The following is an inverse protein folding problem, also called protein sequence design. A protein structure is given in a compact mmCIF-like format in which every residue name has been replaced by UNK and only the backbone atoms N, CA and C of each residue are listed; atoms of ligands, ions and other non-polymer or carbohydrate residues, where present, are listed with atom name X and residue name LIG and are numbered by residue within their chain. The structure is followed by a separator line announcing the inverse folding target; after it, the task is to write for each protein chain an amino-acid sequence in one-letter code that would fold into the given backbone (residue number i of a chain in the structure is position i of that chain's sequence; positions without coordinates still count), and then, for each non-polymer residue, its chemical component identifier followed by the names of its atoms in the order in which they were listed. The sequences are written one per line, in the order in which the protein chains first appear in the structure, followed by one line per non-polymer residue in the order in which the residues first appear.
data_IF_245745355461
#
_entry.id   IF_245745355461
#
_cell.length_a   1.000
_cell.length_b   1.000
_cell.length_c   1.000
_cell.angle_alpha   90.00
_cell.angle_beta   90.00
_cell.angle_gamma   90.00
#
_symmetry.space_group_name_H-M   'P 1'
#
loop_
_entity.id
_entity.type
_entity.pdbx_description
1 polymer ?
#
# COMPACT_ATOMS: atom_id res chain seq x y z
N UNK A 1 -9.40 6.02 25.61
CA UNK A 1 -9.36 4.83 24.73
C UNK A 1 -8.21 3.97 24.73
N UNK A 2 -8.28 2.62 24.53
CA UNK A 2 -7.47 1.62 25.06
C UNK A 2 -7.50 0.72 23.45
N UNK A 3 -6.64 0.18 22.63
CA UNK A 3 -6.46 -0.33 22.00
C UNK A 3 -5.39 -1.47 22.31
N UNK A 4 -5.62 -2.49 21.96
CA UNK A 4 -4.80 -3.70 22.21
C UNK A 4 -4.15 -5.01 20.86
N UNK A 5 -3.18 -4.55 20.82
CA UNK A 5 -1.86 -5.24 19.81
C UNK A 5 -1.14 -6.41 20.09
N UNK A 6 -1.47 -7.67 19.17
CA UNK A 6 -0.49 -8.66 19.40
C UNK A 6 0.22 -9.13 18.45
N UNK A 7 1.55 -9.51 19.10
CA UNK A 7 2.51 -10.15 17.84
C UNK A 7 2.07 -11.42 17.34
N UNK A 8 2.08 -11.71 15.90
CA UNK A 8 1.68 -13.24 15.60
C UNK A 8 2.65 -13.79 14.90
N UNK A 9 3.48 -12.55 14.58
CA UNK A 9 5.15 -12.79 13.92
C UNK A 9 6.09 -12.72 14.85
N UNK A 10 7.33 -13.53 14.89
CA UNK A 10 8.31 -13.10 16.19
C UNK A 10 9.00 -11.44 15.66
N UNK A 11 9.52 -11.24 14.62
CA UNK A 11 9.95 -9.94 14.12
C UNK A 11 8.74 -8.91 14.17
N UNK A 12 7.86 -9.17 14.50
CA UNK A 12 6.59 -7.79 14.16
C UNK A 12 6.76 -6.96 14.85
N UNK A 13 7.03 -5.82 14.86
CA UNK A 13 7.25 -4.36 15.47
C UNK A 13 5.33 -3.73 15.77
N UNK A 14 5.76 -3.29 16.56
CA UNK A 14 4.24 -3.03 17.17
C UNK A 14 4.09 -1.79 16.46
N UNK A 15 2.63 -1.20 16.47
CA UNK A 15 2.13 0.06 15.61
C UNK A 15 3.01 1.19 16.53
N UNK A 16 3.24 2.21 16.10
CA UNK A 16 3.95 3.79 16.59
C UNK A 16 3.22 4.58 15.94
N UNK A 17 3.18 5.85 16.79
CA UNK A 17 3.66 7.03 16.17
C UNK A 17 5.07 7.41 15.45
N UNK A 18 4.78 8.41 14.24
CA UNK A 18 5.96 8.45 14.18
C UNK A 18 6.66 10.10 14.36
N UNK A 19 5.78 10.42 15.31
CA UNK A 19 6.50 11.84 16.05
C UNK A 19 5.06 11.34 17.48
N UNK A 20 6.20 11.38 18.68
CA UNK A 20 5.52 10.57 19.78
C UNK A 20 4.95 12.03 20.73
N UNK A 21 4.79 13.13 20.06
CA UNK A 21 4.04 14.47 20.73
C UNK A 21 2.25 14.20 20.76
N UNK A 22 2.14 13.59 19.88
CA UNK A 22 0.51 13.49 19.53
C UNK A 22 0.08 14.46 17.85
N UNK A 23 0.99 14.39 17.17
CA UNK A 23 0.94 15.44 16.22
C UNK A 23 0.04 14.32 15.07
N UNK A 24 0.43 12.86 14.80
CA UNK A 24 0.07 12.07 14.08
C UNK A 24 -1.61 11.21 14.59
N UNK A 25 -1.81 11.27 13.43
CA UNK A 25 -3.43 10.21 13.74
C UNK A 25 -3.45 8.76 13.31
N UNK A 26 -2.20 8.74 12.61
CA UNK A 26 -2.27 7.46 12.00
C UNK A 26 -0.87 6.20 12.80
N UNK A 27 -0.89 5.19 13.15
CA UNK A 27 -0.08 4.65 13.80
C UNK A 27 0.47 3.81 12.55
N UNK A 28 2.10 4.02 12.61
CA UNK A 28 2.59 2.72 11.33
C UNK A 28 2.86 1.55 11.07
N UNK A 29 2.70 0.96 10.67
CA UNK A 29 2.59 -0.63 9.72
C UNK A 29 3.49 -0.94 9.42
N UNK A 30 4.86 -1.82 9.99
CA UNK A 30 5.99 -2.08 9.12
C UNK A 30 5.58 -3.64 8.96
N UNK A 31 6.08 -4.07 7.56
CA UNK A 31 6.25 -4.97 6.84
C UNK A 31 7.39 -6.11 7.81
N UNK A 32 6.78 -7.19 8.15
CA UNK A 32 7.48 -8.31 8.47
C UNK A 32 7.86 -9.81 7.34
N UNK A 33 6.19 -9.68 6.45
CA UNK A 33 7.13 -10.66 5.18
C UNK A 33 6.38 -9.82 4.14
N UNK A 34 6.96 -10.38 2.98
CA UNK A 34 6.15 -10.09 1.49
C UNK A 34 6.09 -11.15 0.44
N UNK A 35 4.98 -11.33 0.15
CA UNK A 35 4.39 -12.22 -0.66
C UNK A 35 3.66 -11.80 -1.95
N UNK A 36 4.41 -11.77 -3.02
CA UNK A 36 4.04 -11.31 -4.59
C UNK A 36 3.15 -12.85 -4.83
N UNK A 37 2.08 -11.98 -5.53
CA UNK A 37 0.74 -13.11 -6.50
C UNK A 37 0.63 -12.79 -7.73
N UNK A 38 -0.11 -13.26 -8.55
CA UNK A 38 -0.29 -12.43 -10.23
C UNK A 38 -1.25 -11.17 -9.79
N UNK A 39 -1.72 -11.20 -8.60
CA UNK A 39 -2.79 -9.73 -8.86
C UNK A 39 -2.25 -8.55 -7.74
N UNK A 40 -1.43 -9.12 -6.69
CA UNK A 40 -1.00 -8.26 -6.12
C UNK A 40 0.18 -8.38 -5.08
N UNK A 41 0.90 -7.60 -4.78
CA UNK A 41 1.78 -7.49 -3.75
C UNK A 41 1.08 -7.66 -2.18
N UNK A 42 1.26 -8.59 -1.47
CA UNK A 42 0.94 -8.60 -0.11
C UNK A 42 2.14 -8.24 0.75
N UNK A 43 2.15 -7.38 2.03
CA UNK A 43 2.93 -6.78 2.94
C UNK A 43 2.36 -7.78 4.14
N UNK A 44 2.52 -8.69 5.28
CA UNK A 44 2.02 -8.59 6.52
C UNK A 44 2.51 -7.96 7.40
N UNK A 45 1.65 -7.59 8.38
CA UNK A 45 2.81 -6.87 9.26
C UNK A 45 3.14 -7.68 10.39
N UNK A 46 2.52 -8.95 10.89
CA UNK A 46 2.53 -9.88 11.88
C UNK A 46 1.90 -9.07 12.95
N UNK A 47 0.97 -8.61 12.85
CA UNK A 47 0.48 -8.04 14.13
C UNK A 47 -1.38 -7.78 13.53
N UNK A 48 -1.96 -8.86 14.91
CA UNK A 48 -3.05 -8.46 15.21
C UNK A 48 -3.78 -7.49 16.10
N UNK A 49 -5.11 -7.09 16.11
CA UNK A 49 -5.78 -5.46 16.24
C UNK A 49 -6.85 -6.16 17.25
N UNK A 50 -7.35 -5.81 18.78
CA UNK A 50 -8.27 -5.78 19.42
C UNK A 50 -8.89 -4.21 19.55
N UNK A 51 -9.72 -4.11 18.42
CA UNK A 51 -10.32 -2.42 18.71
C UNK A 51 -11.51 -2.52 19.58
N UNK A 52 -12.35 -1.71 20.59
CA UNK A 52 -13.02 -1.67 21.57
C UNK A 52 -14.26 -1.81 20.69
N UNK A 53 -15.67 -1.60 20.51
CA UNK A 53 -16.58 -1.37 20.57
C UNK A 53 -17.11 -0.08 20.34
N UNK A 54 -17.81 0.18 19.47
CA UNK A 54 -17.83 1.44 18.81
C UNK A 54 -16.70 2.73 18.16
N UNK A 55 -15.77 2.18 17.54
CA UNK A 55 -14.68 2.47 16.74
C UNK A 55 -14.78 1.09 15.76
N UNK A 56 -13.92 1.78 14.74
CA UNK A 56 -13.23 1.04 14.14
C UNK A 56 -11.92 1.06 13.40
N UNK A 57 -11.15 0.19 12.71
CA UNK A 57 -9.69 0.87 12.49
C UNK A 57 -9.95 1.05 11.04
N UNK A 58 -9.19 1.94 10.37
CA UNK A 58 -9.02 2.14 8.83
C UNK A 58 -7.67 1.97 8.78
N UNK A 59 -7.08 1.13 7.60
CA UNK A 59 -6.29 1.03 6.76
C UNK A 59 -5.73 1.84 6.11
N UNK A 60 -4.62 2.26 5.98
CA UNK A 60 -4.74 3.57 4.90
C UNK A 60 -3.20 3.47 4.22
N UNK A 61 -2.97 4.30 3.18
CA UNK A 61 -1.32 3.83 2.55
C UNK A 61 -0.99 4.97 3.17
N UNK A 62 0.30 5.37 3.73
CA UNK A 62 0.99 6.53 4.54
C UNK A 62 1.59 7.19 2.90
N UNK A 63 2.12 8.39 3.51
CA UNK A 63 2.80 9.60 2.75
C UNK A 63 4.01 8.83 1.61
N UNK A 64 4.38 7.76 1.94
CA UNK A 64 5.58 7.09 0.92
C UNK A 64 4.84 6.88 0.03
N UNK A 65 3.95 6.21 0.52
CA UNK A 65 2.97 5.41 -1.26
C UNK A 65 3.36 6.07 -2.32
N UNK A 66 3.52 7.41 -2.23
CA UNK A 66 3.07 8.29 -3.36
C UNK A 66 4.61 8.59 -3.99
N UNK A 67 6.08 8.06 -3.22
CA UNK A 67 7.34 7.78 -4.20
C UNK A 67 7.09 6.50 -4.62
N UNK A 68 6.47 5.67 -4.72
CA UNK A 68 6.88 4.00 -5.39
C UNK A 68 5.51 3.86 -6.63
N UNK A 69 6.06 2.84 -7.24
CA UNK A 69 5.21 2.37 -8.02
C UNK A 69 4.05 1.60 -8.00
N UNK A 70 3.80 1.72 -7.07
CA UNK A 70 2.68 0.81 -5.87
C UNK A 70 1.17 1.24 -5.46
N UNK A 71 0.19 1.13 -5.67
CA UNK A 71 -1.14 1.00 -5.56
C UNK A 71 -1.37 0.23 -4.33
N UNK A 72 -2.21 1.14 -3.15
CA UNK A 72 -2.98 0.08 -2.08
C UNK A 72 -4.27 -0.35 -2.67
N UNK A 73 -4.57 -1.44 -2.96
CA UNK A 73 -5.66 -1.69 -3.90
C UNK A 73 -6.55 -2.29 -2.62
N UNK A 74 -6.62 -2.90 -1.09
CA UNK A 74 -7.18 -2.45 -0.29
C UNK A 74 -7.13 -1.64 0.83
N UNK A 75 -7.35 -0.33 0.05
CA UNK A 75 -7.13 0.93 1.06
C UNK A 75 -8.69 1.86 0.36
N UNK A 76 -9.20 2.34 1.25
CA UNK A 76 -9.12 1.98 3.35
C UNK A 76 -9.56 0.64 3.19
N UNK A 77 -8.87 -0.16 4.08
CA UNK A 77 -9.59 -1.13 4.72
C UNK A 77 -9.83 -0.78 6.24
N UNK A 78 -11.55 -1.70 5.96
CA UNK A 78 -12.26 -1.85 7.15
C UNK A 78 -11.65 -2.50 8.09
N UNK A 79 -10.77 -2.25 9.35
CA UNK A 79 -10.93 -3.27 10.46
C UNK A 79 -12.24 -3.22 11.72
N UNK A 80 -12.74 -3.95 11.54
CA UNK A 80 -13.36 -4.41 12.31
C UNK A 80 -13.47 -4.73 13.99
N UNK A 81 -14.16 -4.31 15.31
CA UNK A 81 -13.83 -5.02 16.51
C UNK A 81 -13.52 -6.04 16.17
N UNK A 82 -14.50 -7.07 15.93
CA UNK A 82 -14.35 -8.59 15.84
C UNK A 82 -13.52 -9.26 15.19
N UNK A 83 -12.44 -8.32 14.01
CA UNK A 83 -11.60 -8.76 13.48
C UNK A 83 -9.93 -9.25 14.41
N UNK A 84 -9.78 -10.35 14.02
CA UNK A 84 -8.70 -10.87 14.86
C UNK A 84 -7.35 -11.81 13.62
N UNK A 85 -7.52 -11.41 12.61
CA UNK A 85 -6.28 -11.91 11.77
C UNK A 85 -5.13 -10.49 11.76
N UNK A 86 -4.29 -11.23 11.00
CA UNK A 86 -2.95 -10.14 10.98
C UNK A 86 -3.43 -8.96 9.78
N UNK A 87 -2.92 -7.78 10.04
CA UNK A 87 -3.19 -6.90 8.99
C UNK A 87 -2.32 -7.40 8.17
N UNK A 88 -2.85 -6.75 6.88
CA UNK A 88 -2.18 -6.60 5.34
C UNK A 88 -2.39 -5.50 4.69
N UNK A 89 -1.17 -4.78 4.12
CA UNK A 89 -1.46 -4.38 2.70
C UNK A 89 -1.12 -4.57 1.42
N UNK A 90 -1.67 -5.01 0.98
CA UNK A 90 -1.65 -5.22 -0.40
C UNK A 90 -1.97 -4.10 -1.39
N UNK A 91 -0.70 -4.46 -2.48
CA UNK A 91 -0.25 -2.93 -3.50
C UNK A 91 -0.27 -3.76 -4.98
N UNK A 92 -1.10 -3.33 -5.72
CA UNK A 92 -0.81 -3.31 -7.51
C UNK A 92 0.18 -2.31 -7.90
N UNK A 93 0.98 -3.09 -8.53
CA UNK A 93 2.18 -2.40 -9.59
C UNK A 93 1.56 -1.34 -10.82
N UNK A 94 2.06 -0.34 -10.02
CA UNK A 94 1.33 1.03 -11.66
C UNK A 94 2.50 0.93 -12.52
N UNK A 95 1.77 0.73 -13.58
CA UNK A 95 2.27 0.33 -14.73
C UNK A 95 2.58 1.72 -15.38
N UNK A 96 3.54 2.62 -15.91
CA UNK A 96 3.35 3.51 -16.27
C UNK A 96 3.18 3.63 -17.71
N UNK A 97 2.55 3.84 -18.77
CA UNK A 97 2.40 3.68 -19.86
C UNK A 97 3.59 4.04 -20.72
N UNK A 98 4.17 5.38 -20.26
CA UNK A 98 5.50 5.41 -20.97
C UNK A 98 6.58 4.24 -21.58
N UNK A 99 6.28 3.53 -20.07
CA UNK A 99 7.26 2.23 -20.19
C UNK A 99 6.81 1.33 -21.34
N UNK A 100 6.01 0.85 -21.65
CA UNK A 100 5.31 -0.16 -22.82
C UNK A 100 5.52 0.78 -24.53
N UNK A 101 4.88 2.17 -23.60
CA UNK A 101 5.25 2.47 -25.33
C UNK A 101 6.79 2.89 -25.97
N UNK A 102 7.29 3.05 -24.62
CA UNK A 102 9.00 3.11 -24.72
C UNK A 102 9.71 1.90 -25.29
N UNK A 103 9.62 0.98 -24.95
CA UNK A 103 10.35 -0.37 -25.13
C UNK A 103 9.46 -0.77 -26.66
N UNK A 104 8.45 -0.10 -26.80
CA UNK A 104 7.97 -0.76 -28.44
C UNK A 104 8.69 0.43 -29.55
N UNK A 105 8.80 1.56 -28.82
CA UNK A 105 9.41 2.60 -29.57
C UNK A 105 11.27 2.21 -29.94
N UNK A 106 12.08 1.78 -28.10
CA UNK A 106 12.77 1.33 -28.31
C UNK A 106 13.18 -0.05 -29.33
N UNK A 107 12.16 -1.12 -29.30
CA UNK A 107 12.62 -2.06 -29.84
C UNK A 107 12.70 -1.87 -31.72
N UNK A 108 11.54 -0.60 -31.93
CA UNK A 108 11.26 -0.53 -33.42
C UNK A 108 12.54 0.17 -33.62
N UNK A 109 12.82 1.17 -33.40
CA UNK A 109 13.52 2.39 -33.28
C UNK A 109 15.03 1.73 -33.37
N UNK A 110 15.35 0.43 -32.64
CA UNK A 110 16.59 -0.14 -32.67
C UNK A 110 16.98 -0.94 -34.04
N UNK A 111 15.46 -1.77 -34.19
CA UNK A 111 15.33 -1.80 -35.41
C UNK A 111 15.28 -1.38 -37.03
N UNK A 112 14.84 -0.30 -36.60
CA UNK A 112 15.09 1.05 -37.79
C UNK A 112 16.52 1.69 -37.80
N UNK A 113 17.52 2.01 -36.65
CA UNK A 113 18.95 2.55 -36.64
C UNK A 113 19.76 1.39 -37.28
N UNK A 114 19.45 0.34 -37.53
CA UNK A 114 19.98 -0.47 -38.39
C UNK A 114 19.67 -0.55 -40.06
N UNK A 115 18.64 0.07 -40.21
CA UNK A 115 17.72 0.34 -41.80
C UNK A 115 17.80 1.62 -42.10
N UNK A 116 18.03 3.14 -41.25
CA UNK A 116 18.18 4.15 -41.83
C UNK A 116 19.30 5.13 -41.30
N UNK A 117 20.07 4.30 -40.29
CA UNK A 117 20.89 5.27 -39.61
C UNK A 117 20.79 6.11 -38.32
N UNK A 118 21.21 6.81 -38.09
CA UNK A 118 21.13 7.82 -36.87
C UNK A 118 20.06 8.85 -37.13
N UNK A 119 18.29 8.76 -36.75
CA UNK A 119 17.62 9.85 -37.01
C UNK A 119 18.02 10.37 -35.17
N UNK A 120 18.36 11.67 -35.81
CA UNK A 120 18.68 12.51 -35.01
C UNK A 120 17.66 13.48 -33.69
N UNK A 121 18.81 13.03 -32.84
CA UNK A 121 18.28 13.92 -31.25
C UNK A 121 17.22 13.38 -30.53
N UNK A 122 17.05 11.81 -30.88
CA UNK A 122 16.32 11.25 -29.44
C UNK A 122 17.01 10.47 -28.73
N UNK A 123 18.17 10.74 -27.97
CA UNK A 123 18.42 10.01 -26.77
C UNK A 123 17.39 9.39 -25.91
N UNK A 124 17.78 7.88 -26.05
CA UNK A 124 16.56 7.43 -25.26
C UNK A 124 16.82 7.77 -23.82
N UNK A 125 15.92 8.72 -22.92
CA UNK A 125 16.44 8.80 -21.21
C UNK A 125 16.15 7.28 -20.99
N UNK A 126 17.28 6.88 -20.03
CA UNK A 126 17.34 5.63 -19.42
C UNK A 126 16.30 5.81 -18.03
N UNK A 127 15.25 4.79 -18.87
CA UNK A 127 14.02 4.98 -18.17
C UNK A 127 14.45 3.40 -16.81
N UNK A 128 14.83 3.84 -16.00
CA UNK A 128 15.47 3.21 -14.57
C UNK A 128 14.00 2.26 -14.26
N UNK A 129 14.11 0.86 -14.65
CA UNK A 129 13.07 0.03 -14.92
C UNK A 129 12.97 -0.58 -13.99
N UNK A 130 13.59 0.06 -12.39
CA UNK A 130 13.39 -0.36 -10.78
C UNK A 130 12.23 -0.06 -10.05
N UNK A 131 11.20 -1.13 -10.86
CA UNK A 131 10.07 -0.45 -10.05
C UNK A 131 10.09 -0.55 -8.46
N UNK A 132 10.05 0.75 -8.01
CA UNK A 132 10.21 1.25 -6.48
C UNK A 132 8.85 0.70 -5.82
N UNK A 133 9.56 -0.22 -5.04
CA UNK A 133 9.00 -1.07 -4.29
C UNK A 133 9.07 -1.36 -2.53
N UNK A 134 8.33 -1.13 -1.49
CA UNK A 134 8.90 -1.65 -0.26
C UNK A 134 9.12 -3.10 0.21
N UNK A 135 10.21 -2.98 1.12
CA UNK A 135 10.55 -4.05 1.26
C UNK A 135 10.45 -4.49 2.74
N UNK A 136 10.49 -5.81 3.06
CA UNK A 136 10.70 -5.98 4.69
C UNK A 136 11.43 -5.16 5.73
N UNK A 137 10.57 -4.20 6.85
CA UNK A 137 11.27 -3.86 7.44
C UNK A 137 10.47 -2.07 7.21
N UNK A 138 9.97 -2.19 6.01
CA UNK A 138 9.31 -0.69 5.93
C UNK A 138 8.22 -0.68 6.26
N UNK A 139 8.02 0.85 6.55
CA UNK A 139 6.25 1.34 6.95
C UNK A 139 6.00 1.17 5.54
N UNK A 140 4.67 0.34 5.51
CA UNK A 140 3.57 0.22 4.40
C UNK A 140 2.61 0.71 4.57
N UNK A 141 2.02 1.00 5.71
CA UNK A 141 0.37 1.43 5.93
C UNK A 141 0.68 1.78 7.16
N UNK A 142 -0.85 3.09 7.41
CA UNK A 142 -0.82 2.95 8.45
C UNK A 142 -2.57 2.72 9.05
N UNK A 143 -2.62 2.69 10.30
CA UNK A 143 -3.61 2.27 10.98
C UNK A 143 -4.59 3.62 12.09
N UNK A 144 -5.71 4.14 11.67
CA UNK A 144 -6.54 5.28 11.87
C UNK A 144 -7.19 4.39 12.68
N UNK A 145 -7.70 4.95 14.36
CA UNK A 145 -8.97 4.36 14.75
C UNK A 145 -9.90 5.80 14.90
N UNK A 146 -11.09 5.20 14.34
CA UNK A 146 -12.13 6.37 14.30
C UNK A 146 -13.44 5.80 14.75
N UNK A 147 -14.23 6.53 15.34
CA UNK A 147 -15.29 6.22 16.14
C UNK A 147 -16.57 5.87 15.03
N UNK A 148 -16.93 4.26 15.03
CA UNK A 148 -18.12 3.76 14.57
C UNK A 148 -19.34 3.81 15.33
N UNK A 149 -20.00 4.39 15.12
CA UNK A 149 -21.52 3.62 16.03
C UNK A 149 -21.80 2.56 15.59
N UNK A 150 -22.75 2.13 16.19
CA UNK A 150 -23.53 0.97 16.11
C UNK A 150 -24.83 1.61 15.31
N UNK A 151 -25.04 1.24 13.89
CA UNK A 151 -26.32 1.74 13.15
C UNK A 151 -27.20 0.66 13.19
N UNK A 152 -28.73 1.19 13.97
CA UNK A 152 -29.64 0.09 13.31
C UNK A 152 -30.40 0.61 11.77
N UNK A 153 -30.69 -0.22 10.95
CA UNK A 153 -31.62 -0.01 10.10
C UNK A 153 -32.57 -0.69 9.59
N UNK A 154 -33.66 0.93 9.11
CA UNK A 154 -35.06 0.34 8.88
C UNK A 154 -35.35 0.42 7.85
N UNK A 155 -36.39 0.09 7.07
CA UNK A 155 -36.89 0.09 5.95
C UNK A 155 -37.71 1.42 6.11
N UNK A 156 -38.05 2.26 5.00
CA UNK A 156 -38.98 3.56 5.10
C UNK A 156 -39.64 3.57 3.55
N UNK A 157 -40.65 3.88 3.88
CA UNK A 157 -41.49 3.37 2.21
C UNK A 157 -41.53 4.91 1.98
N UNK A 158 -40.88 5.95 2.35
CA UNK A 158 -40.45 7.06 2.47
C UNK A 158 -39.47 8.07 2.99
N UNK A 159 -38.67 8.70 1.76
CA UNK A 159 -37.28 9.63 2.42
C UNK A 159 -38.06 11.40 2.21
#
# INVERSE_FOLDING_TARGET
MTVRFKKVHPEAVLPAYAHPDGEDNGLDLVAVAVKETEDYIEYDTGIAVEIPKGYCGLLVPNSRCSKMDLVMCNAPGVIDPGYRGTMRARYKKTWHLPTLVHRFFKSVCGLLSNVFGEVAGMKPQNVNMNTKEFKVGDVVAQLVIVPAPYIEVEEADTL
#
